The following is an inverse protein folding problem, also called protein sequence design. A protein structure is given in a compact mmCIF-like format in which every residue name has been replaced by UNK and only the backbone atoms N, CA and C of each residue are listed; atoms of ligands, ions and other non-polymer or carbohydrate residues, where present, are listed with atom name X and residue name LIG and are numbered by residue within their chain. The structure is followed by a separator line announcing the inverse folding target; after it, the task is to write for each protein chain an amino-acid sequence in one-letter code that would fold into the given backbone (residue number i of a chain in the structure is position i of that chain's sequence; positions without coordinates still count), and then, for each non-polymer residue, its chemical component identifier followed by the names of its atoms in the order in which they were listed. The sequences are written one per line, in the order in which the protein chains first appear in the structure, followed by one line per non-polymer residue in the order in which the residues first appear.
data_IF_798285843272
#
_entry.id   IF_798285843272
#
_cell.length_a   1.000
_cell.length_b   1.000
_cell.length_c   1.000
_cell.angle_alpha   90.00
_cell.angle_beta   90.00
_cell.angle_gamma   90.00
#
_symmetry.space_group_name_H-M   'P 1'
#
loop_
_entity.id
_entity.type
_entity.pdbx_description
1 polymer ?
#
# COMPACT_ATOMS: atom_id res chain seq x y z
N UNK A 1 -29.49 -17.35 -5.18
CA UNK A 1 -28.54 -18.33 -4.13
C UNK A 1 -27.92 -17.68 -3.13
N UNK A 2 -28.23 -18.00 -1.98
CA UNK A 2 -26.95 -17.62 -0.70
C UNK A 2 -25.53 -17.59 -0.84
N UNK A 3 -24.58 -16.72 -1.04
CA UNK A 3 -23.62 -17.23 -1.26
C UNK A 3 -23.28 -17.55 0.34
N UNK A 4 -22.21 -18.50 1.00
CA UNK A 4 -21.57 -18.74 1.98
C UNK A 4 -20.26 -18.37 2.01
N UNK A 5 -19.99 -18.04 0.72
CA UNK A 5 -18.57 -18.08 0.79
C UNK A 5 -18.47 -16.71 0.40
N UNK A 6 -16.81 -15.69 1.21
CA UNK A 6 -17.09 -14.38 1.36
C UNK A 6 -17.92 -13.66 2.29
N UNK A 7 -18.69 -14.70 3.51
CA UNK A 7 -19.32 -14.00 4.35
C UNK A 7 -18.57 -13.27 5.87
N UNK A 8 -17.73 -13.91 5.86
CA UNK A 8 -16.75 -13.10 6.76
C UNK A 8 -16.05 -11.91 6.09
N UNK A 9 -15.55 -12.20 5.19
CA UNK A 9 -15.47 -10.57 4.23
C UNK A 9 -16.57 -9.29 4.12
N UNK A 10 -17.68 -9.99 4.08
CA UNK A 10 -18.75 -9.24 4.00
C UNK A 10 -19.18 -8.54 5.42
N UNK A 11 -19.05 -9.22 6.58
CA UNK A 11 -18.61 -8.27 7.80
C UNK A 11 -17.54 -7.62 7.78
N UNK A 12 -16.52 -7.91 7.00
CA UNK A 12 -15.59 -7.11 7.60
C UNK A 12 -15.83 -5.67 5.92
N UNK A 13 -16.85 -5.73 5.26
CA UNK A 13 -16.56 -4.93 4.31
C UNK A 13 -17.61 -3.87 5.43
N UNK A 14 -18.92 -4.43 5.80
CA UNK A 14 -20.11 -3.82 6.63
C UNK A 14 -19.34 -2.99 7.80
N UNK A 15 -18.68 -3.76 8.27
CA UNK A 15 -17.56 -3.08 9.49
C UNK A 15 -17.01 -1.80 9.09
N UNK A 16 -16.09 -1.69 8.13
CA UNK A 16 -15.50 -0.90 7.67
C UNK A 16 -16.33 0.19 7.50
N UNK A 17 -17.61 0.24 6.51
CA UNK A 17 -18.56 1.04 6.21
C UNK A 17 -19.25 1.75 7.44
N UNK A 18 -19.44 0.91 8.64
CA UNK A 18 -19.75 1.23 9.64
C UNK A 18 -18.62 2.53 10.58
N UNK A 19 -17.57 2.17 9.83
CA UNK A 19 -16.43 2.97 10.57
C UNK A 19 -15.93 3.06 12.07
N UNK A 20 -15.95 0.94 11.82
CA UNK A 20 -15.63 0.79 13.50
C UNK A 20 -14.57 -0.31 13.19
N UNK A 21 -13.64 -0.25 14.38
CA UNK A 21 -12.54 -1.43 14.67
C UNK A 21 -13.29 -2.80 14.91
N UNK A 22 -12.37 -3.70 14.44
CA UNK A 22 -12.63 -5.13 14.92
C UNK A 22 -12.91 -5.41 16.75
N UNK A 23 -12.38 -4.10 17.64
CA UNK A 23 -12.65 -3.73 18.97
C UNK A 23 -13.60 -3.91 19.05
N UNK A 24 -14.19 -2.45 18.63
CA UNK A 24 -15.06 -1.53 18.78
C UNK A 24 -16.57 -2.43 18.15
N UNK A 25 -15.92 -3.05 17.02
CA UNK A 25 -17.48 -4.32 16.40
C UNK A 25 -17.74 -5.27 17.64
N UNK A 26 -16.45 -5.59 18.05
CA UNK A 26 -16.56 -6.75 19.23
C UNK A 26 -17.36 -6.06 20.24
N UNK A 27 -16.76 -4.86 21.05
CA UNK A 27 -16.99 -4.40 22.17
C UNK A 27 -18.88 -4.21 21.93
N UNK A 28 -18.98 -3.95 20.98
CA UNK A 28 -20.83 -3.10 20.55
C UNK A 28 -21.44 -4.93 20.51
N UNK A 29 -21.24 -5.75 19.91
CA UNK A 29 -21.51 -7.18 20.15
C UNK A 29 -21.52 -7.70 21.20
N UNK A 30 -20.56 -7.62 22.46
CA UNK A 30 -20.45 -8.26 24.10
C UNK A 30 -19.62 -9.46 23.27
N UNK A 31 -18.42 -9.57 22.85
CA UNK A 31 -17.44 -10.38 22.11
C UNK A 31 -16.32 -10.17 22.02
N UNK A 32 -15.07 -11.20 21.65
CA UNK A 32 -13.90 -10.61 21.65
C UNK A 32 -13.78 -10.08 20.29
N UNK A 33 -12.64 -9.37 20.35
CA UNK A 33 -11.89 -9.07 19.08
C UNK A 33 -11.28 -9.89 18.18
N UNK A 34 -11.10 -11.03 18.59
CA UNK A 34 -10.24 -12.11 18.50
C UNK A 34 -11.39 -13.06 17.69
N UNK A 35 -12.72 -13.28 18.34
CA UNK A 35 -14.19 -13.62 17.65
C UNK A 35 -14.33 -13.18 16.20
N UNK A 36 -14.45 -11.54 15.83
CA UNK A 36 -14.69 -10.83 14.58
C UNK A 36 -13.81 -10.96 13.90
N UNK A 37 -12.41 -11.18 14.07
CA UNK A 37 -11.27 -11.37 13.52
C UNK A 37 -11.75 -12.98 12.66
N UNK A 38 -11.89 -13.97 13.43
CA UNK A 38 -12.12 -15.65 13.04
C UNK A 38 -13.26 -15.50 12.21
N UNK A 39 -14.15 -14.64 12.09
CA UNK A 39 -15.34 -14.50 11.04
C UNK A 39 -14.95 -13.79 9.98
N UNK A 40 -14.19 -12.63 9.80
CA UNK A 40 -13.51 -11.45 9.02
C UNK A 40 -12.55 -12.91 8.08
N UNK A 41 -12.09 -13.15 8.46
CA UNK A 41 -10.96 -14.69 7.93
C UNK A 41 -11.58 -15.58 7.78
N UNK A 42 -13.05 -16.03 7.51
CA UNK A 42 -13.62 -17.05 7.41
C UNK A 42 -13.21 -18.81 8.02
N UNK A 43 -12.77 -18.27 9.61
CA UNK A 43 -12.05 -19.20 10.22
C UNK A 43 -13.18 -19.64 10.79
N UNK A 44 -14.11 -19.62 11.24
CA UNK A 44 -15.24 -19.54 11.63
C UNK A 44 -16.64 -18.61 11.49
N UNK A 45 -17.75 -19.11 11.67
CA UNK A 45 -19.04 -17.91 11.60
C UNK A 45 -19.66 -17.68 12.97
N UNK A 46 -20.05 -16.64 12.87
CA UNK A 46 -21.12 -15.86 13.91
C UNK A 46 -22.06 -17.09 14.27
N UNK A 47 -22.75 -17.14 15.72
CA UNK A 47 -23.64 -17.99 15.86
C UNK A 47 -25.10 -17.54 15.55
N UNK A 48 -25.81 -18.54 14.97
CA UNK A 48 -26.72 -17.70 14.00
C UNK A 48 -27.75 -16.78 14.95
N UNK A 49 -27.80 -17.21 16.20
CA UNK A 49 -28.65 -15.97 17.18
C UNK A 49 -28.00 -14.43 17.02
N UNK A 50 -27.05 -14.46 16.38
CA UNK A 50 -26.10 -13.23 16.67
C UNK A 50 -26.17 -12.55 15.50
N UNK A 51 -26.75 -12.85 14.06
CA UNK A 51 -27.11 -12.25 12.72
C UNK A 51 -27.95 -11.62 12.72
N UNK A 52 -29.20 -11.21 13.40
CA UNK A 52 -29.63 -10.03 13.20
C UNK A 52 -29.41 -9.18 14.40
N UNK A 53 -28.30 -8.77 15.29
CA UNK A 53 -28.34 -7.95 15.72
C UNK A 53 -26.56 -7.53 15.06
N UNK A 54 -26.01 -8.84 14.68
CA UNK A 54 -24.72 -8.11 13.90
C UNK A 54 -25.02 -7.17 12.67
N UNK A 55 -26.33 -8.03 12.17
CA UNK A 55 -26.69 -7.00 11.02
C UNK A 55 -27.12 -5.55 11.19
N UNK A 56 -27.90 -5.23 12.38
CA UNK A 56 -28.02 -3.89 12.62
C UNK A 56 -26.81 -3.27 13.24
N UNK A 57 -25.89 -3.69 14.20
CA UNK A 57 -24.74 -3.37 14.16
C UNK A 57 -23.78 -2.40 13.29
N UNK A 58 -24.22 -3.39 11.98
CA UNK A 58 -23.55 -3.27 10.77
C UNK A 58 -24.01 -1.95 9.80
N UNK A 59 -25.20 -2.22 9.94
CA UNK A 59 -26.29 -1.22 9.08
C UNK A 59 -26.40 -2.56 7.65
N UNK A 60 -26.96 -3.34 8.06
CA UNK A 60 -27.32 -3.71 6.65
C UNK A 60 -28.27 -4.98 7.35
N UNK A 61 -28.35 -6.11 6.13
CA UNK A 61 -29.66 -7.18 6.14
C UNK A 61 -28.78 -8.47 6.62
N UNK A 62 -29.37 -9.49 6.87
CA UNK A 62 -29.00 -11.00 6.54
C UNK A 62 -28.76 -11.49 5.21
N UNK A 63 -29.45 -10.84 4.25
CA UNK A 63 -29.63 -11.43 2.76
C UNK A 63 -27.94 -10.89 2.72
N UNK A 64 -28.19 -9.72 2.48
CA UNK A 64 -26.79 -8.90 1.69
C UNK A 64 -25.70 -9.53 2.87
N UNK A 65 -25.68 -10.13 3.60
CA UNK A 65 -24.51 -11.19 4.71
C UNK A 65 -24.19 -11.96 3.90
N UNK A 66 -25.13 -13.03 3.45
CA UNK A 66 -25.40 -14.02 2.74
C UNK A 66 -25.35 -13.93 1.23
N UNK A 67 -25.10 -12.60 0.76
CA UNK A 67 -24.83 -12.33 -0.86
C UNK A 67 -26.06 -12.85 -1.53
N UNK A 68 -27.33 -12.34 -0.77
CA UNK A 68 -28.73 -12.32 -1.71
C UNK A 68 -28.66 -10.99 -2.32
N UNK A 69 -29.34 -10.87 -3.27
CA UNK A 69 -29.74 -9.47 -4.37
C UNK A 69 -29.32 -10.00 -5.29
N UNK A 70 -28.44 -10.55 -6.06
CA UNK A 70 -28.46 -10.91 -7.42
C UNK A 70 -29.05 -12.06 -8.29
N UNK A 71 -30.24 -11.92 -9.29
CA UNK A 71 -31.16 -12.60 -9.98
C UNK A 71 -29.81 -13.33 -11.45
N UNK A 72 -29.64 -14.70 -10.82
CA UNK A 72 -28.49 -15.12 -11.96
C UNK A 72 -29.28 -15.29 -13.35
N UNK A 73 -30.11 -14.94 -13.92
CA UNK A 73 -30.94 -15.11 -14.70
C UNK A 73 -31.39 -13.58 -15.47
N UNK A 74 -30.36 -12.50 -14.66
CA UNK A 74 -30.51 -11.08 -15.59
C UNK A 74 -28.84 -10.60 -15.88
N UNK A 75 -28.12 -11.19 -15.76
CA UNK A 75 -26.85 -11.33 -15.90
C UNK A 75 -26.67 -11.40 -17.76
N UNK A 76 -26.54 -10.17 -18.24
CA UNK A 76 -26.52 -10.19 -19.55
C UNK A 76 -25.12 -9.56 -19.50
N UNK A 77 -25.04 -10.16 -21.11
CA UNK A 77 -22.89 -10.12 -21.30
C UNK A 77 -22.40 -8.83 -21.60
N UNK A 78 -22.65 -7.59 -20.67
CA UNK A 78 -22.19 -6.38 -21.24
C UNK A 78 -21.21 -5.98 -19.79
N UNK A 79 -20.65 -6.78 -18.94
CA UNK A 79 -19.86 -5.68 -17.90
C UNK A 79 -18.81 -6.60 -17.80
N UNK A 80 -18.67 -7.78 -18.61
CA UNK A 80 -17.54 -9.11 -18.64
C UNK A 80 -16.53 -8.41 -19.50
N UNK A 81 -15.04 -7.90 -18.85
CA UNK A 81 -13.86 -7.52 -20.15
C UNK A 81 -13.74 -8.77 -21.23
N UNK A 82 -14.08 -8.14 -22.50
CA UNK A 82 -13.72 -9.37 -23.38
C UNK A 82 -12.17 -9.50 -23.62
N UNK A 83 -11.03 -9.06 -22.86
CA UNK A 83 -9.87 -8.78 -23.07
C UNK A 83 -9.09 -8.78 -21.15
N UNK A 84 -8.55 -9.22 -21.10
CA UNK A 84 -7.37 -9.11 -20.28
C UNK A 84 -5.93 -9.57 -20.94
N UNK A 85 -5.22 -8.23 -20.43
CA UNK A 85 -4.00 -8.26 -21.17
C UNK A 85 -4.00 -8.54 -22.72
N UNK A 86 -3.07 -9.69 -22.61
CA UNK A 86 -3.32 -10.11 -24.29
C UNK A 86 -4.32 -11.38 -24.49
N UNK A 87 -5.03 -11.61 -23.57
CA UNK A 87 -5.90 -12.66 -23.32
C UNK A 87 -7.51 -12.46 -23.98
N UNK A 88 -8.09 -13.14 -24.64
CA UNK A 88 -9.37 -12.69 -25.21
C UNK A 88 -10.24 -13.79 -24.10
N UNK A 89 -11.88 -13.23 -24.01
CA UNK A 89 -12.28 -14.13 -22.90
C UNK A 89 -12.69 -15.56 -24.02
N UNK A 90 -12.70 -16.38 -23.82
CA UNK A 90 -12.75 -17.58 -24.15
C UNK A 90 -14.61 -18.07 -23.93
N UNK A 91 -14.66 -18.27 -22.56
CA UNK A 91 -16.04 -19.19 -22.16
C UNK A 91 -16.31 -18.82 -21.15
N UNK A 92 -17.18 -18.85 -20.50
CA UNK A 92 -17.51 -18.46 -19.28
C UNK A 92 -18.90 -19.41 -18.66
N UNK A 93 -18.92 -19.61 -17.16
CA UNK A 93 -19.38 -20.84 -16.64
C UNK A 93 -20.16 -20.91 -15.51
N UNK A 94 -21.17 -20.35 -14.68
CA UNK A 94 -21.73 -19.85 -13.63
C UNK A 94 -20.75 -18.48 -12.86
N UNK A 95 -20.40 -17.89 -13.76
CA UNK A 95 -19.83 -16.94 -13.02
C UNK A 95 -18.25 -16.52 -12.32
N UNK A 96 -17.91 -17.77 -13.48
CA UNK A 96 -16.30 -18.06 -13.58
C UNK A 96 -16.16 -17.60 -14.83
N UNK A 97 -15.38 -17.43 -15.12
CA UNK A 97 -14.68 -16.42 -16.44
C UNK A 97 -12.95 -17.62 -16.88
N UNK A 98 -12.69 -17.87 -18.62
CA UNK A 98 -11.98 -18.39 -18.75
C UNK A 98 -11.65 -17.27 -19.58
N UNK A 99 -10.05 -17.02 -19.79
CA UNK A 99 -9.26 -16.23 -21.02
C UNK A 99 -8.11 -16.83 -21.21
N UNK A 100 -8.39 -17.08 -22.62
CA UNK A 100 -6.90 -17.55 -23.03
C UNK A 100 -6.64 -16.74 -24.65
N UNK A 101 -4.93 -16.88 -25.15
CA UNK A 101 -4.61 -16.23 -26.10
C UNK A 101 -4.42 -17.43 -27.02
N UNK A 102 -4.80 -19.07 -26.61
CA UNK A 102 -4.75 -20.28 -27.39
C UNK A 102 -5.73 -20.17 -27.90
N UNK A 103 -6.07 -21.14 -29.33
CA UNK A 103 -6.53 -21.25 -30.32
C UNK A 103 -7.66 -22.64 -29.79
N UNK A 104 -8.75 -22.21 -29.38
CA UNK A 104 -9.87 -23.07 -28.95
C UNK A 104 -10.39 -24.25 -30.01
N UNK A 105 -10.02 -25.51 -29.71
CA UNK A 105 -10.51 -26.59 -30.49
C UNK A 105 -12.33 -26.77 -30.37
N UNK A 106 -12.37 -26.84 -28.91
CA UNK A 106 -14.11 -27.12 -28.78
C UNK A 106 -14.44 -26.26 -27.30
N UNK A 107 -15.77 -25.83 -27.04
CA UNK A 107 -16.13 -25.53 -26.23
C UNK A 107 -17.30 -26.21 -25.56
N UNK A 108 -17.42 -26.78 -24.55
CA UNK A 108 -18.51 -27.45 -23.84
C UNK A 108 -19.06 -26.72 -23.03
N UNK A 109 -20.38 -27.38 -22.05
CA UNK A 109 -21.30 -26.23 -21.28
C UNK A 109 -20.06 -25.44 -20.10
N UNK A 110 -18.92 -26.51 -19.50
CA UNK A 110 -18.54 -26.10 -18.35
C UNK A 110 -16.86 -26.34 -18.92
N UNK A 111 -16.53 -26.98 -19.75
CA UNK A 111 -15.31 -26.80 -20.34
C UNK A 111 -14.70 -26.53 -21.56
N UNK A 112 -13.64 -26.22 -21.78
CA UNK A 112 -12.85 -25.50 -22.91
C UNK A 112 -11.64 -26.33 -23.14
N UNK A 113 -11.77 -26.95 -24.35
CA UNK A 113 -10.06 -27.82 -25.12
C UNK A 113 -9.56 -27.02 -25.81
N UNK A 114 -8.60 -27.04 -26.19
CA UNK A 114 -7.37 -26.34 -27.06
C UNK A 114 -7.06 -27.10 -27.73
N UNK A 115 -6.23 -26.80 -28.76
CA UNK A 115 -5.74 -27.66 -30.35
C UNK A 115 -4.78 -28.20 -30.17
N UNK A 116 -3.42 -27.43 -28.77
CA UNK A 116 -2.30 -27.83 -28.65
C UNK A 116 -2.34 -29.24 -27.40
N UNK A 117 -3.62 -29.43 -27.19
CA UNK A 117 -3.99 -30.61 -26.11
C UNK A 117 -4.28 -30.01 -24.54
N UNK A 118 -4.61 -28.40 -24.25
CA UNK A 118 -4.67 -28.23 -23.16
C UNK A 118 -6.20 -28.06 -23.09
N UNK A 119 -6.66 -27.85 -22.06
CA UNK A 119 -8.05 -27.86 -21.38
C UNK A 119 -8.29 -27.16 -20.40
N UNK A 120 -9.69 -26.38 -19.78
CA UNK A 120 -10.05 -25.28 -19.08
C UNK A 120 -11.50 -26.11 -18.56
N UNK A 121 -11.45 -26.90 -16.94
CA UNK A 121 -12.67 -27.27 -16.49
C UNK A 121 -12.93 -26.28 -15.83
N UNK A 122 -13.68 -25.27 -16.55
CA UNK A 122 -14.94 -24.44 -15.07
C UNK A 122 -15.57 -25.00 -14.00
N UNK A 123 -16.14 -26.13 -14.20
CA UNK A 123 -17.19 -26.88 -13.33
C UNK A 123 -16.05 -26.86 -12.07
N UNK A 124 -14.55 -27.58 -12.13
CA UNK A 124 -14.15 -28.09 -11.50
C UNK A 124 -12.96 -26.87 -11.15
N UNK A 125 -12.99 -26.16 -11.25
CA UNK A 125 -11.97 -25.07 -11.94
C UNK A 125 -10.35 -25.48 -12.08
N UNK A 126 -10.01 -26.34 -13.03
CA UNK A 126 -9.12 -27.37 -13.19
C UNK A 126 -8.52 -26.70 -14.76
N UNK A 127 -7.09 -26.40 -14.70
CA UNK A 127 -6.44 -25.98 -16.07
C UNK A 127 -5.52 -26.77 -16.21
N UNK A 128 -5.21 -27.66 -17.58
CA UNK A 128 -4.35 -28.11 -18.07
C UNK A 128 -3.65 -27.75 -19.33
N UNK A 129 -2.72 -26.71 -18.86
CA UNK A 129 -1.60 -26.12 -20.13
C UNK A 129 -0.74 -26.63 -20.65
N UNK A 130 -0.70 -26.97 -21.68
CA UNK A 130 0.26 -27.42 -22.96
C UNK A 130 0.77 -26.24 -23.40
N UNK A 131 2.21 -26.81 -24.32
CA UNK A 131 2.49 -25.98 -25.32
C UNK A 131 2.32 -24.03 -24.47
N UNK A 132 3.05 -23.38 -26.11
CA UNK A 132 3.50 -22.19 -25.60
C UNK A 132 1.72 -21.20 -25.54
N UNK A 133 1.46 -20.06 -24.79
CA UNK A 133 0.11 -19.22 -24.12
C UNK A 133 -0.26 -19.89 -22.86
N UNK A 134 -1.41 -19.03 -22.48
CA UNK A 134 -2.17 -18.72 -21.15
C UNK A 134 -3.35 -18.97 -21.16
N UNK A 135 -3.58 -20.03 -20.21
CA UNK A 135 -4.98 -20.12 -19.86
C UNK A 135 -5.18 -19.53 -18.58
N UNK A 136 -6.25 -18.79 -18.21
CA UNK A 136 -6.44 -18.09 -16.94
C UNK A 136 -8.11 -17.89 -16.28
N UNK A 137 -8.45 -18.35 -14.97
CA UNK A 137 -9.41 -18.19 -15.18
C UNK A 137 -9.82 -16.97 -13.96
N UNK A 138 -10.69 -16.39 -14.17
CA UNK A 138 -11.58 -14.82 -13.10
C UNK A 138 -12.83 -15.32 -13.22
N UNK A 139 -13.09 -14.32 -11.99
CA UNK A 139 -14.62 -14.62 -11.67
C UNK A 139 -15.51 -13.30 -11.87
N UNK A 140 -16.82 -12.99 -12.30
CA UNK A 140 -17.38 -12.03 -12.61
C UNK A 140 -18.22 -11.61 -11.96
N UNK A 141 -17.88 -11.97 -10.64
CA UNK A 141 -18.39 -10.74 -9.38
C UNK A 141 -17.28 -9.76 -8.59
N UNK A 142 -16.27 -10.25 -9.58
CA UNK A 142 -15.08 -9.47 -9.21
C UNK A 142 -15.05 -7.96 -10.22
N UNK A 143 -16.38 -8.42 -11.28
CA UNK A 143 -16.51 -6.87 -11.68
C UNK A 143 -17.68 -6.31 -11.80
N UNK A 144 -17.70 -4.99 -11.27
CA UNK A 144 -19.33 -4.56 -10.94
C UNK A 144 -19.68 -3.96 -12.25
N UNK A 145 -21.26 -4.23 -12.19
CA UNK A 145 -21.74 -3.56 -13.93
C UNK A 145 -21.75 -2.56 -14.01
N UNK A 146 -20.84 -2.00 -13.07
CA UNK A 146 -21.10 0.00 -13.96
C UNK A 146 -19.73 0.09 -13.93
N UNK A 147 -18.86 -0.56 -14.02
CA UNK A 147 -17.50 -0.32 -14.22
C UNK A 147 -17.39 -1.02 -16.18
N UNK A 148 -17.70 0.41 -16.42
CA UNK A 148 -16.90 0.77 -17.62
C UNK A 148 -16.61 1.77 -18.36
N UNK A 149 -15.73 1.97 -17.32
CA UNK A 149 -14.74 3.23 -17.49
C UNK A 149 -13.10 3.02 -17.83
N UNK A 150 -12.58 3.89 -18.04
CA UNK A 150 -11.06 4.08 -18.11
C UNK A 150 -10.19 3.02 -17.02
N UNK A 151 -9.47 2.09 -17.68
CA UNK A 151 -8.66 1.24 -16.80
C UNK A 151 -7.14 1.83 -16.73
N UNK A 152 -6.78 2.63 -17.63
CA UNK A 152 -5.65 3.07 -17.58
C UNK A 152 -5.67 4.81 -18.21
N UNK A 153 -4.80 5.49 -17.66
CA UNK A 153 -4.16 6.84 -17.72
C UNK A 153 -2.91 7.00 -18.23
N UNK A 154 -2.85 7.43 -19.19
CA UNK A 154 -1.07 7.53 -19.80
C UNK A 154 -1.12 8.95 -20.48
N UNK A 155 0.08 9.87 -19.96
CA UNK A 155 -0.01 11.60 -19.85
C UNK A 155 2.01 11.17 -20.24
N UNK A 156 2.37 12.32 -20.65
CA UNK A 156 3.38 13.07 -21.02
C UNK A 156 3.62 14.75 -20.92
N UNK A 157 4.50 14.90 -20.10
CA UNK A 157 4.85 16.07 -19.95
C UNK A 157 6.24 16.44 -19.83
N UNK A 158 6.42 17.91 -19.63
CA UNK A 158 8.09 18.30 -20.53
C UNK A 158 8.56 19.40 -19.61
N UNK A 159 9.36 19.65 -19.20
CA UNK A 159 10.17 20.71 -17.77
C UNK A 159 9.60 20.18 -16.42
N UNK A 160 9.25 19.25 -15.82
CA UNK A 160 9.29 18.75 -14.91
C UNK A 160 10.35 18.30 -14.09
N UNK A 161 10.21 19.18 -12.77
CA UNK A 161 11.36 19.11 -11.85
C UNK A 161 10.69 18.62 -10.50
N UNK A 162 9.70 18.71 -9.88
CA UNK A 162 9.06 18.51 -8.88
C UNK A 162 7.82 17.60 -8.91
N UNK A 163 7.79 16.69 -8.16
CA UNK A 163 6.46 15.82 -7.86
C UNK A 163 5.71 15.98 -6.51
N UNK A 164 4.55 15.36 -6.66
CA UNK A 164 3.46 15.45 -6.10
C UNK A 164 2.16 14.49 -6.24
N UNK A 165 2.42 13.01 -5.57
CA UNK A 165 1.77 11.77 -5.71
C UNK A 165 0.85 11.72 -4.12
N UNK A 166 -0.01 12.07 -4.30
CA UNK A 166 -1.30 11.76 -3.29
C UNK A 166 -1.86 10.33 -3.48
N UNK A 167 -1.70 9.21 -2.76
CA UNK A 167 -2.33 8.07 -3.32
C UNK A 167 -2.44 7.07 -1.58
N UNK A 168 -3.38 6.36 -1.93
CA UNK A 168 -3.92 5.73 -1.28
C UNK A 168 -4.59 3.88 -1.77
N UNK A 169 -4.11 2.79 -1.20
CA UNK A 169 -4.29 1.22 -1.53
C UNK A 169 -4.00 1.62 -2.86
N UNK A 170 -2.89 1.56 -3.56
CA UNK A 170 -2.05 1.75 -4.61
C UNK A 170 -0.30 1.45 -4.63
N UNK A 171 -0.46 0.82 -5.88
CA UNK A 171 1.44 0.74 -5.86
C UNK A 171 1.77 2.01 -6.35
N UNK A 172 3.34 2.38 -5.80
CA UNK A 172 4.10 3.54 -6.75
C UNK A 172 5.29 3.16 -7.04
N UNK A 173 5.81 3.54 -8.73
CA UNK A 173 7.26 3.66 -9.41
C UNK A 173 7.45 5.08 -9.62
N UNK A 174 8.90 5.29 -9.10
CA UNK A 174 9.09 6.90 -9.74
C UNK A 174 10.79 5.94 -10.28
N UNK A 175 10.55 6.10 -11.81
CA UNK A 175 11.79 6.14 -12.28
C UNK A 175 12.39 6.77 -13.61
N UNK A 176 13.73 6.93 -13.65
CA UNK A 176 14.06 7.55 -14.72
C UNK A 176 13.85 7.40 -16.03
N UNK A 177 13.14 8.49 -16.95
CA UNK A 177 12.94 8.03 -18.06
C UNK A 177 14.28 8.45 -19.43
N UNK A 178 14.12 7.26 -20.03
CA UNK A 178 15.17 7.10 -21.15
C UNK A 178 15.69 8.51 -21.87
N UNK A 179 14.27 9.74 -21.61
CA UNK A 179 14.65 11.04 -22.38
C UNK A 179 14.35 11.93 -21.65
N UNK A 180 14.32 13.45 -22.12
CA UNK A 180 13.77 14.20 -20.85
C UNK A 180 12.35 14.33 -21.11
N UNK A 181 11.44 13.76 -21.13
CA UNK A 181 10.06 13.54 -21.26
C UNK A 181 9.82 13.15 -20.10
N UNK A 182 8.85 13.55 -19.19
CA UNK A 182 8.16 12.70 -18.05
C UNK A 182 7.10 12.17 -18.43
N UNK A 183 6.79 10.89 -17.86
CA UNK A 183 5.71 9.92 -18.58
C UNK A 183 5.04 9.47 -17.50
N UNK A 184 3.81 9.77 -16.92
CA UNK A 184 2.82 8.95 -16.17
C UNK A 184 2.23 8.25 -17.06
N UNK A 185 1.95 6.64 -16.54
CA UNK A 185 1.31 6.04 -16.80
C UNK A 185 0.52 4.97 -15.34
N UNK A 186 -0.66 5.77 -15.45
CA UNK A 186 -1.61 4.95 -14.12
C UNK A 186 -2.64 3.60 -14.78
N UNK A 187 -2.32 2.36 -14.44
CA UNK A 187 -3.38 1.29 -14.53
C UNK A 187 -4.33 0.79 -13.02
N UNK A 188 -5.14 0.55 -13.24
CA UNK A 188 -6.04 0.17 -11.77
C UNK A 188 -7.65 -0.19 -12.52
N UNK A 189 -8.25 0.13 -11.19
CA UNK A 189 -9.85 -0.11 -11.17
C UNK A 189 -10.16 1.20 -12.51
N UNK A 190 -12.02 1.44 -12.63
CA UNK A 190 -12.10 2.93 -13.30
C UNK A 190 -11.95 3.94 -12.08
N UNK A 191 -12.93 3.18 -11.26
CA UNK A 191 -13.29 4.08 -9.92
C UNK A 191 -11.58 4.62 -9.36
N UNK A 192 -10.48 4.15 -9.56
CA UNK A 192 -9.43 4.69 -9.00
C UNK A 192 -8.86 5.59 -10.51
N UNK A 193 -8.88 5.17 -11.59
CA UNK A 193 -8.40 6.17 -12.61
C UNK A 193 -9.13 7.17 -12.72
N UNK A 194 -11.04 7.18 -12.84
CA UNK A 194 -11.60 8.52 -12.56
C UNK A 194 -11.49 9.32 -11.43
N UNK A 195 -10.81 8.43 -10.55
CA UNK A 195 -10.55 9.15 -8.96
C UNK A 195 -9.11 9.97 -8.82
N UNK A 196 -8.48 9.74 -10.23
CA UNK A 196 -6.95 10.06 -10.50
C UNK A 196 -6.58 11.37 -11.01
N UNK A 197 -6.66 12.52 -10.36
CA UNK A 197 -6.19 14.12 -10.79
C UNK A 197 -4.85 14.18 -11.20
N UNK A 198 -4.42 14.35 -12.39
CA UNK A 198 -3.40 14.10 -12.90
C UNK A 198 -3.22 15.88 -13.44
N UNK A 199 -2.37 17.06 -12.80
CA UNK A 199 -2.56 18.30 -13.20
C UNK A 199 -0.60 18.66 -13.58
N UNK A 200 -0.06 19.51 -14.72
CA UNK A 200 1.17 20.44 -14.36
C UNK A 200 0.87 21.71 -14.35
N UNK A 201 1.82 22.32 -13.26
CA UNK A 201 1.72 23.82 -12.92
C UNK A 201 3.04 24.11 -12.80
N UNK A 202 3.94 24.91 -13.82
CA UNK A 202 4.79 25.03 -14.15
C UNK A 202 5.33 23.90 -14.28
N UNK A 203 7.06 23.41 -13.57
CA UNK A 203 7.23 22.10 -12.71
C UNK A 203 6.90 21.29 -12.38
N UNK A 204 6.25 21.41 -11.66
CA UNK A 204 5.33 20.42 -10.53
C UNK A 204 4.50 19.34 -11.62
N UNK A 205 4.41 18.49 -11.30
CA UNK A 205 3.38 17.10 -11.93
C UNK A 205 2.62 17.06 -10.69
N UNK A 206 1.54 16.67 -10.65
CA UNK A 206 0.26 16.03 -9.58
C UNK A 206 -0.68 15.46 -9.87
N UNK A 207 0.04 14.30 -8.92
CA UNK A 207 -1.00 13.14 -9.25
C UNK A 207 -1.92 12.50 -7.76
N UNK A 208 -2.77 13.25 -7.63
CA UNK A 208 -4.08 13.51 -6.22
C UNK A 208 -5.10 12.37 -6.63
N UNK A 209 -4.99 11.33 -6.14
CA UNK A 209 -6.26 10.61 -6.04
C UNK A 209 -7.48 11.37 -4.53
N UNK A 210 -8.26 11.65 -5.18
CA UNK A 210 -9.39 12.07 -4.42
C UNK A 210 -9.68 11.24 -3.36
N UNK A 211 -10.13 11.20 -2.08
CA UNK A 211 -10.89 10.64 -1.44
C UNK A 211 -12.19 9.88 -1.67
N UNK A 212 -12.41 8.66 -1.89
CA UNK A 212 -13.30 8.29 -2.17
C UNK A 212 -13.25 6.81 -1.31
N UNK A 213 -13.99 5.86 -1.34
CA UNK A 213 -14.41 4.61 -0.57
C UNK A 213 -14.28 3.66 -1.51
N UNK A 214 -12.79 3.42 -1.85
CA UNK A 214 -12.33 2.60 -3.37
C UNK A 214 -12.94 1.20 -2.57
N UNK A 215 -13.47 0.25 -3.53
CA UNK A 215 -13.03 -1.44 -2.98
C UNK A 215 -12.14 -1.43 -3.26
N UNK A 216 -11.30 -2.73 -3.16
CA UNK A 216 -9.86 -3.08 -2.88
C UNK A 216 -9.58 -3.82 -4.23
N UNK A 217 -9.14 -2.96 -5.11
CA UNK A 217 -8.45 -3.73 -6.45
C UNK A 217 -6.84 -3.69 -6.02
N UNK A 218 -6.30 -5.33 -6.34
CA UNK A 218 -5.08 -5.65 -5.80
C UNK A 218 -4.53 -5.24 -7.71
N UNK A 219 -4.96 -4.62 -8.12
CA UNK A 219 -4.03 -3.80 -9.15
C UNK A 219 -3.76 -2.23 -9.92
N UNK A 220 -4.21 -1.65 -8.58
CA UNK A 220 -4.19 -0.30 -8.84
C UNK A 220 -2.70 0.41 -8.42
N UNK A 221 -1.66 0.60 -9.92
CA UNK A 221 -0.28 1.38 -9.72
C UNK A 221 -0.56 2.58 -10.05
N UNK A 222 0.62 2.99 -9.83
CA UNK A 222 1.00 4.48 -11.19
C UNK A 222 2.68 4.71 -11.44
N UNK A 223 2.95 4.47 -12.26
CA UNK A 223 4.59 4.63 -12.86
C UNK A 223 5.04 6.39 -13.32
N UNK A 224 5.90 6.86 -12.76
CA UNK A 224 6.40 7.81 -13.14
C UNK A 224 8.08 8.03 -13.69
N UNK A 225 7.81 7.88 -14.76
CA UNK A 225 9.31 7.96 -15.60
C UNK A 225 9.44 9.49 -15.51
N UNK A 226 10.58 10.54 -15.04
CA UNK A 226 11.35 11.58 -14.60
C UNK A 226 12.01 11.94 -16.05
N UNK A 227 11.72 12.59 -16.65
CA UNK A 227 12.82 13.65 -17.73
C UNK A 227 13.90 14.33 -17.21
N UNK A 228 14.56 13.74 -16.29
CA UNK A 228 15.15 14.81 -15.18
C UNK A 228 16.06 13.53 -14.55
N UNK A 229 17.67 13.80 -14.66
CA UNK A 229 18.15 12.90 -13.84
C UNK A 229 18.71 13.21 -12.29
N UNK A 230 17.79 14.08 -11.88
CA UNK A 230 17.51 14.19 -10.41
C UNK A 230 15.92 15.40 -10.53
N UNK A 231 15.68 15.23 -9.49
CA UNK A 231 14.36 16.42 -8.90
C UNK A 231 14.69 17.71 -8.34
N UNK A 232 13.77 18.55 -8.12
CA UNK A 232 13.65 19.65 -7.11
C UNK A 232 12.94 19.09 -5.79
N UNK A 233 11.92 18.86 -5.77
CA UNK A 233 10.99 18.02 -4.85
C UNK A 233 9.87 17.21 -4.77
N UNK A 234 10.07 16.44 -4.01
CA UNK A 234 8.87 15.35 -3.85
C UNK A 234 7.91 15.53 -2.85
N UNK A 235 6.86 15.47 -2.88
CA UNK A 235 5.50 15.10 -2.00
C UNK A 235 5.06 14.04 -2.41
N UNK A 236 5.04 12.93 -0.90
CA UNK A 236 4.68 11.94 -0.99
C UNK A 236 3.90 11.34 -0.31
N UNK A 237 2.16 11.31 -0.38
CA UNK A 237 1.47 11.13 0.82
C UNK A 237 0.40 9.97 0.53
N UNK A 238 1.10 9.01 1.46
CA UNK A 238 0.90 7.18 1.12
C UNK A 238 -0.83 7.05 2.14
N UNK A 239 -1.22 6.45 1.89
CA UNK A 239 -2.61 6.03 2.62
C UNK A 239 -2.80 4.84 2.45
N UNK A 240 -3.39 4.26 3.48
CA UNK A 240 -3.84 2.81 3.36
C UNK A 240 -3.00 1.58 3.21
N UNK A 241 -3.08 1.00 2.37
CA UNK A 241 -1.93 -0.13 2.08
C UNK A 241 -0.92 0.16 0.69
N UNK A 242 -1.08 1.51 0.50
CA UNK A 242 -0.29 2.05 -0.69
C UNK A 242 1.29 1.74 -0.51
N UNK A 243 2.21 1.43 -1.20
CA UNK A 243 3.34 1.18 -1.12
C UNK A 243 3.93 1.39 -2.58
N UNK A 244 5.57 1.62 -2.47
CA UNK A 244 6.26 1.69 -3.70
C UNK A 244 8.06 2.50 -3.56
N UNK A 245 8.19 2.88 -4.71
CA UNK A 245 9.73 2.91 -4.52
C UNK A 245 10.24 4.09 -5.38
N UNK A 246 10.88 5.18 -5.25
CA UNK A 246 11.16 6.64 -5.91
C UNK A 246 12.99 6.07 -6.30
N UNK A 247 13.24 5.53 -7.16
CA UNK A 247 14.89 5.30 -7.93
C UNK A 247 15.38 6.57 -8.41
N UNK A 248 14.85 7.98 -8.43
CA UNK A 248 15.48 9.36 -8.87
C UNK A 248 15.69 10.48 -7.83
N UNK A 249 17.04 10.26 -7.47
CA UNK A 249 17.49 11.67 -6.21
C UNK A 249 16.43 12.94 -6.45
N UNK A 250 16.21 13.19 -4.86
CA UNK A 250 15.72 14.71 -5.05
C UNK A 250 16.40 15.48 -4.37
N UNK A 251 16.27 16.70 -4.56
CA UNK A 251 17.13 17.82 -3.24
C UNK A 251 15.99 17.94 -2.04
N UNK A 252 14.79 18.13 -2.02
CA UNK A 252 13.57 18.31 -1.03
C UNK A 252 12.53 16.64 -0.87
N UNK A 253 12.41 16.35 -0.18
CA UNK A 253 11.17 15.03 0.53
C UNK A 253 10.65 15.25 1.42
N UNK A 254 9.29 15.89 1.16
CA UNK A 254 7.89 15.38 2.05
C UNK A 254 7.39 14.35 2.35
N UNK A 255 7.70 13.26 3.23
CA UNK A 255 7.42 12.38 3.13
C UNK A 255 5.90 12.08 4.40
N UNK A 256 4.70 11.60 3.85
CA UNK A 256 3.81 11.24 4.70
C UNK A 256 3.40 9.85 4.50
N UNK A 257 3.38 8.70 5.75
CA UNK A 257 2.98 7.23 5.53
C UNK A 257 1.98 7.41 6.84
N UNK A 258 0.63 7.29 6.41
CA UNK A 258 -0.43 7.50 6.83
C UNK A 258 -1.45 5.96 7.46
N UNK A 259 -0.64 4.51 7.15
CA UNK A 259 -1.23 3.36 6.79
C UNK A 259 -0.28 2.15 7.09
N UNK A 260 -0.40 1.24 5.96
CA UNK A 260 0.31 0.16 6.73
C UNK A 260 1.54 -0.31 5.43
N UNK A 261 1.53 0.65 4.96
CA UNK A 261 2.38 0.46 3.33
C UNK A 261 4.27 1.20 2.74
N UNK A 262 4.84 0.59 2.49
CA UNK A 262 6.03 0.83 2.71
C UNK A 262 6.71 1.39 1.48
N UNK A 263 7.65 2.31 2.03
CA UNK A 263 8.23 3.11 1.09
C UNK A 263 9.96 3.04 0.44
N UNK A 264 10.24 3.18 -0.21
CA UNK A 264 11.73 3.16 -0.42
C UNK A 264 12.35 4.23 -1.20
N UNK A 265 13.20 4.74 -0.85
CA UNK A 265 13.75 5.89 -1.41
C UNK A 265 15.24 5.92 -2.18
N UNK A 266 15.62 6.77 -2.55
CA UNK A 266 17.33 6.76 -3.18
C UNK A 266 17.92 7.87 -2.28
N UNK A 267 18.27 9.12 -3.10
CA UNK A 267 19.08 10.36 -2.49
C UNK A 267 18.61 11.35 -2.47
N UNK A 268 18.30 11.56 -1.11
CA UNK A 268 18.29 13.64 -0.76
C UNK A 268 19.36 14.05 -0.21
N UNK A 269 19.03 15.27 -0.45
CA UNK A 269 19.45 16.67 -0.16
C UNK A 269 18.82 17.05 1.49
N UNK A 270 17.62 16.87 1.42
CA UNK A 270 17.00 17.17 2.45
C UNK A 270 15.69 16.18 2.50
N UNK A 271 15.63 15.31 4.02
CA UNK A 271 14.41 14.18 3.78
C UNK A 271 13.53 14.48 5.19
N UNK A 272 12.06 15.21 4.61
CA UNK A 272 11.09 15.33 6.19
C UNK A 272 10.67 13.66 6.00
N UNK A 273 10.24 13.22 6.82
CA UNK A 273 9.17 11.89 7.38
C UNK A 273 8.31 12.04 8.39
N UNK A 274 7.18 12.06 8.12
CA UNK A 274 6.28 11.68 9.24
C UNK A 274 5.74 10.32 8.92
N UNK A 275 5.90 9.58 9.71
CA UNK A 275 5.09 8.44 10.03
C UNK A 275 4.27 8.34 11.15
N UNK A 276 2.67 8.17 11.12
CA UNK A 276 1.75 7.97 12.03
C UNK A 276 1.07 6.52 11.82
N UNK A 277 1.27 5.94 10.68
CA UNK A 277 0.58 4.06 10.73
C UNK A 277 1.62 3.09 10.88
N UNK A 278 2.02 1.93 10.54
CA UNK A 278 2.64 0.60 10.83
C UNK A 278 3.62 0.70 9.09
N UNK A 279 3.91 1.36 8.04
CA UNK A 279 4.24 1.38 7.12
C UNK A 279 5.63 1.80 7.68
N UNK A 280 6.64 1.07 6.64
CA UNK A 280 8.10 1.38 6.70
C UNK A 280 8.60 2.23 5.93
N UNK A 281 10.28 3.02 6.34
CA UNK A 281 10.26 3.94 5.66
C UNK A 281 11.83 3.03 5.08
N UNK A 282 12.40 2.95 4.03
CA UNK A 282 14.03 3.02 3.52
C UNK A 282 14.35 4.22 3.31
N UNK A 283 15.52 4.79 2.92
CA UNK A 283 16.64 5.18 1.80
C UNK A 283 18.17 5.26 1.77
N UNK A 284 18.20 5.35 0.98
CA UNK A 284 19.55 5.43 1.00
C UNK A 284 20.24 6.13 1.33
N UNK A 285 20.76 7.35 0.65
CA UNK A 285 22.13 8.48 1.14
C UNK A 285 21.10 9.92 1.35
N UNK A 286 21.28 10.22 2.69
CA UNK A 286 20.45 11.94 3.09
C UNK A 286 21.06 12.84 3.37
N UNK A 287 21.30 13.88 3.08
CA UNK A 287 22.16 14.85 3.51
C UNK A 287 21.66 15.23 5.05
N UNK A 288 20.35 15.81 5.44
CA UNK A 288 19.31 16.22 6.59
C UNK A 288 18.53 15.34 6.52
N UNK A 289 18.14 14.73 7.47
CA UNK A 289 17.05 13.59 7.74
C UNK A 289 16.27 14.57 9.49
N UNK A 290 14.91 14.89 8.67
CA UNK A 290 13.63 15.22 10.04
C UNK A 290 12.73 13.95 9.67
N UNK A 291 13.33 13.20 10.55
CA UNK A 291 11.99 12.09 11.23
C UNK A 291 11.08 12.25 12.14
N UNK A 292 9.60 12.20 12.23
CA UNK A 292 8.74 12.26 13.11
C UNK A 292 7.71 10.93 13.19
N UNK A 293 7.71 9.95 14.04
CA UNK A 293 6.91 8.69 13.95
C UNK A 293 6.23 9.04 15.18
N UNK A 294 5.08 8.78 15.29
CA UNK A 294 4.08 8.13 15.77
C UNK A 294 3.05 7.35 16.02
N UNK A 295 3.44 6.10 14.85
CA UNK A 295 3.22 5.12 14.51
C UNK A 295 4.02 3.93 15.14
N UNK A 296 3.69 2.82 14.28
CA UNK A 296 4.72 1.24 14.53
C UNK A 296 5.40 1.64 13.82
N UNK A 297 5.68 2.16 12.36
CA UNK A 297 6.78 1.88 11.29
C UNK A 297 7.86 2.09 12.00
N UNK A 298 8.64 1.75 10.82
CA UNK A 298 10.49 1.75 11.21
C UNK A 298 11.06 2.62 10.05
N UNK A 299 12.22 2.82 10.42
CA UNK A 299 12.72 3.75 9.55
C UNK A 299 14.23 3.46 9.14
N UNK A 300 14.61 2.79 8.32
CA UNK A 300 15.77 2.36 8.10
C UNK A 300 16.88 3.36 6.68
N UNK A 301 17.69 4.39 7.44
CA UNK A 301 18.20 4.79 6.22
C UNK A 301 20.09 4.10 6.27
N UNK A 302 20.40 4.41 5.21
CA UNK A 302 22.11 3.59 5.10
C UNK A 302 23.24 4.75 5.53
N UNK A 303 23.13 6.33 4.82
CA UNK A 303 24.09 6.61 4.97
C UNK A 303 23.69 8.81 5.21
N UNK A 304 23.85 8.71 6.50
CA UNK A 304 23.46 10.52 6.67
C UNK A 304 24.40 11.55 6.55
N UNK A 305 24.76 12.42 6.09
CA UNK A 305 25.98 13.46 5.71
C UNK A 305 26.25 14.59 6.12
N UNK A 306 24.81 15.21 6.58
CA UNK A 306 25.23 16.80 7.54
C UNK A 306 24.58 16.67 8.31
N UNK A 307 22.82 16.59 8.84
CA UNK A 307 21.89 16.43 10.42
C UNK A 307 21.34 15.27 10.54
N UNK A 308 21.01 14.73 11.90
CA UNK A 308 19.68 13.94 11.89
C UNK A 308 19.25 14.71 12.68
N UNK A 309 17.90 15.01 12.68
CA UNK A 309 16.75 15.22 13.33
C UNK A 309 16.02 14.33 13.37
N UNK A 310 15.25 13.37 14.99
CA UNK A 310 14.52 12.49 14.81
C UNK A 310 13.69 12.87 16.40
N UNK A 311 11.99 12.89 15.66
CA UNK A 311 11.24 12.38 16.97
C UNK A 311 10.46 11.19 16.91
N UNK A 312 10.55 10.59 18.31
CA UNK A 312 9.85 9.21 18.38
C UNK A 312 8.77 9.28 19.60
N UNK A 313 7.82 8.96 19.45
CA UNK A 313 6.46 9.12 20.34
C UNK A 313 5.57 7.87 20.37
N UNK A 314 6.05 7.02 19.73
CA UNK A 314 5.25 5.71 18.88
C UNK A 314 5.80 4.58 19.27
N UNK A 315 5.95 3.55 18.92
CA UNK A 315 7.23 2.28 18.56
C UNK A 315 8.01 1.82 17.82
N UNK A 316 7.89 2.65 16.85
CA UNK A 316 8.48 2.81 15.52
C UNK A 316 10.15 2.73 16.07
N UNK A 317 10.80 1.85 15.36
CA UNK A 317 12.78 1.86 15.50
C UNK A 317 12.88 2.65 14.22
N UNK A 318 14.35 3.34 14.27
CA UNK A 318 15.24 3.83 13.58
C UNK A 318 16.95 3.36 13.23
N UNK A 319 17.27 2.77 12.15
CA UNK A 319 18.16 2.51 12.05
C UNK A 319 19.12 3.23 10.89
N UNK A 320 20.35 3.50 11.40
CA UNK A 320 21.27 4.31 10.32
C UNK A 320 22.50 3.99 10.47
N UNK A 321 22.89 3.04 9.09
CA UNK A 321 24.04 2.19 9.00
C UNK A 321 25.42 3.10 8.84
N UNK A 322 25.89 4.04 8.60
CA UNK A 322 26.59 5.25 8.45
C UNK A 322 26.55 6.83 8.46
N UNK A 323 27.87 7.10 8.25
CA UNK A 323 27.49 8.71 7.88
C UNK A 323 28.32 9.43 8.81
N UNK A 324 28.80 10.59 8.16
CA UNK A 324 29.52 11.97 9.57
C UNK A 324 28.44 12.95 8.95
N UNK A 325 28.07 13.56 10.17
CA UNK A 325 27.10 14.54 10.77
C UNK A 325 27.60 15.72 11.59
N UNK A 326 27.20 16.90 11.18
CA UNK A 326 27.83 17.91 12.15
C UNK A 326 26.81 18.06 13.11
N UNK A 327 25.33 17.11 13.81
CA UNK A 327 24.81 17.33 14.69
C UNK A 327 23.54 16.05 14.76
N UNK A 328 23.34 15.21 15.62
CA UNK A 328 22.90 14.49 16.40
C UNK A 328 21.64 14.92 16.97
N UNK A 329 20.57 14.53 17.03
CA UNK A 329 19.35 15.24 17.65
C UNK A 329 18.18 14.22 17.98
N UNK A 330 18.14 13.52 18.90
CA UNK A 330 17.38 12.56 19.25
C UNK A 330 16.45 12.82 20.37
N UNK A 331 14.53 12.87 20.27
CA UNK A 331 13.71 13.17 21.91
C UNK A 331 12.88 11.52 21.31
N UNK A 332 13.03 10.68 22.01
CA UNK A 332 12.10 9.74 22.13
C UNK A 332 11.81 9.96 23.44
N UNK A 333 10.06 9.63 23.85
CA UNK A 333 8.53 9.68 24.26
C UNK A 333 8.30 8.11 24.81
N UNK A 334 8.18 7.65 23.61
CA UNK A 334 7.57 6.41 23.30
C UNK A 334 8.90 4.95 24.01
N UNK A 335 8.36 3.45 22.62
CA UNK A 335 9.16 2.31 22.98
C UNK A 335 9.97 2.38 21.95
N UNK A 336 10.47 2.75 20.95
CA UNK A 336 11.28 2.89 19.71
C UNK A 336 12.21 3.06 20.16
N UNK A 337 13.01 2.32 19.54
CA UNK A 337 14.53 2.30 19.75
C UNK A 337 15.17 2.90 18.59
N UNK A 338 16.71 4.16 19.06
CA UNK A 338 17.75 4.39 18.10
C UNK A 338 19.26 3.76 17.29
N UNK A 339 19.10 3.10 16.39
CA UNK A 339 20.22 2.03 16.40
C UNK A 339 21.23 2.83 15.08
N UNK A 340 22.35 3.73 15.45
CA UNK A 340 22.76 4.55 14.55
C UNK A 340 24.47 4.37 14.97
N UNK A 341 24.96 3.27 14.69
CA UNK A 341 26.00 2.75 15.29
C UNK A 341 27.66 2.50 14.33
N UNK A 342 26.98 2.77 12.91
CA UNK A 342 28.16 3.51 12.42
C UNK A 342 28.04 4.70 12.07
N UNK A 343 27.58 5.78 12.54
CA UNK A 343 27.03 7.05 12.31
C UNK A 343 28.33 8.12 13.20
N UNK A 344 29.06 8.79 12.89
CA UNK A 344 29.76 9.96 13.50
C UNK A 344 29.37 10.94 13.57
N UNK A 345 28.79 11.63 14.85
CA UNK A 345 28.53 13.08 14.74
C UNK A 345 29.32 14.13 15.11
N UNK A 346 29.39 15.52 15.22
CA UNK A 346 30.30 16.58 15.56
C UNK A 346 29.90 16.58 17.25
N UNK A 347 28.48 16.98 17.08
CA UNK A 347 27.73 17.02 18.25
C UNK A 347 26.35 16.25 18.71
N UNK A 348 25.87 16.20 19.77
CA UNK A 348 24.56 14.77 19.84
C UNK A 348 23.66 15.67 21.17
N UNK A 349 22.66 15.84 20.65
CA UNK A 349 21.36 16.40 21.82
C UNK A 349 20.37 15.02 21.69
N UNK A 350 20.30 14.34 23.11
CA UNK A 350 19.85 13.15 23.07
C UNK A 350 19.02 13.06 24.25
N UNK A 351 17.55 12.77 24.05
CA UNK A 351 16.43 13.40 25.35
C UNK A 351 16.00 11.64 25.29
N UNK A 352 16.00 10.57 25.89
CA UNK A 352 15.18 9.70 25.86
C UNK A 352 14.16 9.35 27.02
N UNK A 353 12.65 9.33 26.97
CA UNK A 353 11.89 9.16 28.09
C UNK A 353 11.43 7.88 27.82
N UNK A 354 11.00 6.97 28.77
CA UNK A 354 9.98 5.51 28.67
C UNK A 354 11.24 4.62 28.39
N UNK A 355 10.71 3.03 27.66
CA UNK A 355 11.37 2.14 27.39
C UNK A 355 12.06 2.17 26.29
N UNK A 356 13.30 3.17 26.09
CA UNK A 356 13.86 3.32 25.21
C UNK A 356 15.43 3.20 25.22
N UNK A 357 15.90 2.80 23.83
CA UNK A 357 17.30 2.39 23.61
C UNK A 357 18.31 3.22 22.35
N UNK A 358 18.65 4.78 22.85
CA UNK A 358 19.65 4.86 21.64
C UNK A 358 20.99 4.55 21.69
N UNK A 359 21.20 3.99 20.69
CA UNK A 359 23.08 3.10 20.61
C UNK A 359 23.66 4.26 18.84
N UNK A 360 24.27 5.20 19.59
CA UNK A 360 25.32 6.06 18.89
C UNK A 360 26.61 5.51 18.76
N UNK A 361 27.62 6.09 16.98
CA UNK A 361 28.44 5.29 16.72
C UNK A 361 29.59 5.89 17.33
N UNK A 362 29.83 7.42 17.16
CA UNK A 362 31.02 8.40 17.93
C UNK A 362 30.51 10.12 17.73
N UNK A 363 30.79 10.45 18.84
CA UNK A 363 30.50 11.72 19.41
C UNK A 363 32.17 12.23 19.24
N UNK A 364 32.10 13.51 18.07
CA UNK A 364 33.40 13.95 18.31
C UNK A 364 33.86 15.17 19.91
N UNK A 365 33.05 16.31 19.67
CA UNK A 365 33.38 17.46 20.49
C UNK A 365 32.41 17.06 21.73
N UNK A 366 31.14 17.04 21.61
CA UNK A 366 30.35 16.93 23.16
C UNK A 366 28.89 16.29 22.68
N UNK A 367 28.46 15.75 23.95
CA UNK A 367 27.09 15.00 23.92
C UNK A 367 26.32 16.01 25.05
N UNK A 368 25.09 16.27 25.02
CA UNK A 368 23.59 16.57 25.93
C UNK A 368 23.04 15.14 25.99
N UNK A 369 22.95 14.74 26.91
CA UNK A 369 22.29 13.58 27.25
C UNK A 369 21.46 13.68 28.51
N UNK A 370 19.72 13.27 27.90
CA UNK A 370 19.37 12.92 29.48
C UNK A 370 17.99 12.02 29.01
N UNK A 371 17.92 11.15 30.45
CA UNK A 371 17.45 9.90 30.28
C UNK A 371 16.40 9.56 31.41
N UNK A 372 15.60 8.59 31.17
CA UNK A 372 14.43 8.31 32.21
C UNK A 372 15.32 6.80 32.80
N UNK A 373 14.51 6.57 33.45
CA UNK A 373 15.27 5.64 34.69
C UNK A 373 15.06 4.30 33.81
N UNK A 374 14.73 4.09 32.84
CA UNK A 374 14.08 2.84 32.15
C UNK A 374 14.18 2.79 30.22
N UNK A 375 15.58 3.94 30.32
CA UNK A 375 15.86 4.31 28.82
C UNK A 375 17.17 4.00 28.61
N UNK A 376 17.82 3.78 27.94
CA UNK A 376 19.83 3.69 27.44
C UNK A 376 20.11 4.72 26.55
N UNK A 377 21.17 5.51 26.54
CA UNK A 377 21.63 5.65 25.88
C UNK A 377 23.36 5.67 26.00
N UNK A 378 23.58 5.36 24.53
CA UNK A 378 24.91 4.67 24.54
C UNK A 378 25.63 4.99 23.28
N UNK A 379 26.39 5.95 23.48
CA UNK A 379 27.87 5.94 22.65
C UNK A 379 28.89 5.25 22.59
N UNK A 380 29.20 4.78 21.21
CA UNK A 380 30.47 3.90 21.11
C UNK A 380 31.80 4.28 21.36
N UNK A 381 31.77 5.67 21.04
CA UNK A 381 32.97 6.61 21.37
C UNK A 381 32.95 7.57 21.45
N UNK A 382 33.51 8.19 22.10
CA UNK A 382 33.90 9.72 22.30
C UNK A 382 35.57 9.93 22.38
N UNK A 383 35.49 11.49 21.67
CA UNK A 383 36.63 12.16 20.90
C UNK A 383 37.02 12.39 22.46
#
# INVERSE_FOLDING_TARGET
MYNIYGFGRRIASFRKLAGLTQEELAERLNITAQAVSKWENEICFPEITMLPRLAQELNTTIEKLFGGGIDPTKAEASAIPKQKGRLKLIHTYQGLLCYSDKEVAVTNEDTVVFKDGSSADLRRQEIINKGSGEICFDFADEYDENDQGQTELSEVFSGIASLRLEISNATFQVLRSPDTYTRLKAVGSAPFIGGLQVSQSGSLLAAVQKQQNYHRGERNRIEIMIGQDSGSDLELRIGGSGSGEVQVPFKNGLVQIGGSGDVILTDFDVLKCRISGSGDLKADKIGEAELAISGAGNVELNEVTIRFEAHVSGAGDISVSGGNIDEFKAEISGAGDIKAQGLTARTADITCHGASDVVLGRVIEGSKEKHSQHSSIKILQRG
#
